data_IF_238031775043
#
_entry.id   IF_238031775043
#
_cell.length_a   1.000
_cell.length_b   1.000
_cell.length_c   1.000
_cell.angle_alpha   90.00
_cell.angle_beta   90.00
_cell.angle_gamma   90.00
#
_symmetry.space_group_name_H-M   'P 1'
#
loop_
_entity.id
_entity.type
_entity.pdbx_description
1 polymer ?
#
# COMPACT_ATOMS: atom_id res chain seq x y z
N UNK A 1 -4.72 -2.40 -25.07
CA UNK A 1 -4.14 -3.31 -24.17
C UNK A 1 -2.94 -2.19 -23.27
N UNK A 2 -3.29 -2.12 -22.24
CA UNK A 2 -2.51 -0.76 -21.26
C UNK A 2 -1.16 -2.15 -20.61
N UNK A 3 -0.46 -1.51 -20.79
CA UNK A 3 1.44 -1.63 -20.60
C UNK A 3 1.18 -1.49 -19.09
N UNK A 4 0.47 -2.14 -18.26
CA UNK A 4 0.89 -2.22 -16.56
C UNK A 4 1.93 -2.45 -16.34
N UNK A 5 3.22 -1.25 -16.23
CA UNK A 5 4.19 -1.78 -15.69
C UNK A 5 4.36 -2.44 -14.64
N UNK A 6 5.01 -4.01 -14.72
CA UNK A 6 5.43 -4.57 -14.12
C UNK A 6 5.84 -4.25 -12.32
N UNK A 7 5.53 -3.47 -11.65
CA UNK A 7 6.57 -2.55 -11.21
C UNK A 7 6.82 -3.81 -9.61
N UNK A 8 8.43 -3.95 -9.46
CA UNK A 8 9.22 -4.77 -8.36
C UNK A 8 8.23 -4.57 -7.02
N UNK A 9 8.00 -5.54 -6.43
CA UNK A 9 7.28 -5.60 -4.79
C UNK A 9 8.12 -4.33 -3.68
N UNK A 10 6.56 -3.79 -3.46
CA UNK A 10 7.16 -2.54 -2.74
C UNK A 10 6.97 -1.74 -3.69
N UNK A 11 6.65 -1.39 -5.30
CA UNK A 11 6.47 -0.34 -5.83
C UNK A 11 5.17 -0.43 -6.66
N UNK A 12 4.76 1.03 -6.85
CA UNK A 12 4.04 0.88 -7.82
C UNK A 12 3.44 2.24 -8.99
N UNK A 13 2.39 2.26 -9.71
CA UNK A 13 2.61 3.44 -10.70
C UNK A 13 2.93 3.23 -12.04
N UNK A 14 2.93 4.45 -12.65
CA UNK A 14 3.18 3.82 -14.29
C UNK A 14 4.40 4.16 -14.27
N UNK A 15 5.07 4.64 -13.40
CA UNK A 15 7.03 4.72 -13.36
C UNK A 15 7.22 3.91 -11.73
N UNK A 16 6.63 3.21 -11.71
CA UNK A 16 6.88 2.49 -10.02
C UNK A 16 8.19 3.42 -9.25
N UNK A 17 7.50 4.77 -9.21
CA UNK A 17 7.98 6.05 -8.47
C UNK A 17 7.37 5.35 -7.13
N UNK A 18 6.08 5.16 -6.91
CA UNK A 18 5.48 5.15 -5.49
C UNK A 18 5.65 4.05 -4.87
N UNK A 19 5.66 4.26 -3.57
CA UNK A 19 5.82 3.10 -2.68
C UNK A 19 4.45 2.44 -1.94
N UNK A 20 4.56 1.29 -1.76
CA UNK A 20 3.47 0.38 -1.59
C UNK A 20 3.79 0.64 0.41
N UNK A 21 2.54 1.18 1.62
CA UNK A 21 2.43 1.21 2.18
C UNK A 21 2.33 0.19 2.88
N UNK A 22 2.14 -0.16 4.98
CA UNK A 22 1.84 -1.50 5.46
C UNK A 22 0.52 -2.04 5.36
N UNK A 23 1.34 -3.06 3.98
CA UNK A 23 0.21 -3.89 3.84
C UNK A 23 -0.07 -4.99 4.50
N UNK A 24 -0.67 -5.81 5.02
CA UNK A 24 -0.43 -7.23 5.97
C UNK A 24 0.05 -8.04 5.75
N UNK A 25 0.73 -8.96 6.19
CA UNK A 25 1.56 -9.99 5.75
C UNK A 25 2.68 -10.03 5.12
N UNK A 26 2.80 -8.36 4.96
CA UNK A 26 4.05 -8.06 3.45
C UNK A 26 3.67 -8.68 2.09
N UNK A 27 2.15 -8.66 2.08
CA UNK A 27 1.55 -8.48 0.83
C UNK A 27 1.32 -7.51 -0.03
N UNK A 28 1.87 -7.99 -1.72
CA UNK A 28 2.43 -7.01 -2.53
C UNK A 28 0.66 -5.43 -2.92
N UNK A 29 1.19 -4.78 -2.33
CA UNK A 29 0.35 -3.74 -3.10
C UNK A 29 -0.13 -3.73 -4.64
N UNK A 30 -1.23 -2.85 -5.04
CA UNK A 30 -1.41 -3.05 -6.46
C UNK A 30 -0.55 -2.11 -7.05
N UNK A 31 -0.44 -2.85 -8.35
CA UNK A 31 0.61 -2.54 -9.15
C UNK A 31 0.92 -1.12 -9.45
N UNK A 32 -1.06 -0.47 -9.64
CA UNK A 32 -1.33 0.54 -10.94
C UNK A 32 -1.37 1.51 -9.40
N UNK A 33 -2.15 1.62 -8.47
CA UNK A 33 -3.16 2.23 -6.97
C UNK A 33 -2.03 2.39 -6.25
N UNK A 34 -1.35 1.27 -5.50
CA UNK A 34 -0.40 1.15 -4.77
C UNK A 34 -1.38 1.15 -3.25
N UNK A 35 -2.68 0.57 -3.74
CA UNK A 35 -4.17 -0.22 -2.48
C UNK A 35 -3.40 -1.47 -1.95
N UNK A 36 -3.90 -1.88 -0.69
CA UNK A 36 -3.55 -3.12 -0.80
C UNK A 36 -4.40 -4.01 -0.08
N UNK A 37 -5.01 -4.84 -1.27
CA UNK A 37 -6.16 -5.45 -1.37
C UNK A 37 -6.56 -6.76 -0.41
N UNK A 38 -5.61 -6.77 0.28
CA UNK A 38 -5.76 -7.66 1.70
C UNK A 38 -5.88 -6.59 3.21
N UNK A 39 -5.74 -5.41 3.01
CA UNK A 39 -5.84 -4.24 4.05
C UNK A 39 -4.74 -4.01 4.83
N UNK A 40 -4.44 -3.58 5.76
CA UNK A 40 -3.34 -3.12 6.33
C UNK A 40 -2.67 -3.85 7.49
N UNK A 41 -1.55 -3.83 7.65
CA UNK A 41 -1.03 -4.25 9.11
C UNK A 41 -1.75 -3.83 10.18
N UNK A 42 -1.83 -4.14 11.18
CA UNK A 42 -1.77 -3.38 12.64
C UNK A 42 -1.17 -2.10 13.00
N UNK A 43 -2.09 -1.26 13.38
CA UNK A 43 -1.41 -0.08 13.40
C UNK A 43 -1.62 0.71 12.43
N UNK A 44 -1.85 0.46 11.21
CA UNK A 44 -1.92 1.17 9.80
C UNK A 44 -3.66 1.76 9.98
N UNK A 45 -3.61 2.51 8.86
CA UNK A 45 -4.92 2.71 7.73
C UNK A 45 -4.91 3.64 6.55
N UNK A 46 -5.91 3.39 6.00
CA UNK A 46 -6.28 4.24 4.73
C UNK A 46 -5.74 3.50 3.92
N UNK A 47 -6.17 3.63 2.03
CA UNK A 47 -6.41 2.71 1.33
C UNK A 47 -4.84 2.03 0.66
N UNK A 48 -3.74 2.84 1.09
CA UNK A 48 -2.32 2.59 0.82
C UNK A 48 -2.01 2.22 1.67
N UNK A 49 -2.24 2.41 3.55
CA UNK A 49 -2.13 1.82 4.98
C UNK A 49 -0.44 2.32 4.95
N UNK A 50 -0.36 4.15 4.55
CA UNK A 50 0.20 4.34 5.34
C UNK A 50 0.45 5.48 6.13
N UNK A 51 -1.08 5.37 6.93
CA UNK A 51 -1.38 6.67 8.23
C UNK A 51 -1.58 5.52 8.77
N UNK A 52 -0.58 6.01 9.94
CA UNK A 52 -0.68 5.41 11.23
C UNK A 52 -1.93 5.73 12.41
N UNK A 53 -2.36 4.54 12.63
CA UNK A 53 -3.53 4.19 13.68
C UNK A 53 -2.73 5.19 14.78
N UNK A 54 -1.89 5.96 15.41
CA UNK A 54 -1.38 6.18 16.43
C UNK A 54 -1.93 7.66 17.48
N UNK A 55 -3.62 7.81 16.44
CA UNK A 55 -4.45 8.57 17.77
C UNK A 55 -5.46 7.96 17.62
N UNK A 56 -5.21 6.30 18.56
CA UNK A 56 -6.70 5.65 18.95
C UNK A 56 -6.38 5.13 20.39
N UNK A 57 -5.66 5.80 21.10
CA UNK A 57 -5.68 5.89 22.67
C UNK A 57 -5.53 7.19 23.29
N UNK A 58 -6.10 8.34 22.71
CA UNK A 58 -6.38 9.53 23.37
C UNK A 58 -7.86 9.81 22.85
N UNK A 59 -8.76 8.76 23.47
CA UNK A 59 -9.71 9.32 24.44
C UNK A 59 -10.80 8.11 24.53
#
# INVERSE_FOLDING_TARGET
>A
MLIIAVCDDGTYGPTCSGRCGFCQDGAACHKETGTCPAGCQGGWKGDLCIQSKSNVFLN
#
